data_IF_399607092639
#
_entry.id   IF_399607092639
#
_cell.length_a   1.000
_cell.length_b   1.000
_cell.length_c   1.000
_cell.angle_alpha   90.00
_cell.angle_beta   90.00
_cell.angle_gamma   90.00
#
_symmetry.space_group_name_H-M   'P 1'
#
loop_
_entity.id
_entity.type
_entity.pdbx_description
1 polymer ?
#
# COMPACT_ATOMS: atom_id res chain seq x y z
N UNK A 1 -20.16 2.46 -47.95
CA UNK A 1 -19.81 0.65 -46.80
C UNK A 1 -19.25 1.17 -45.48
N UNK A 2 -20.30 1.04 -45.07
CA UNK A 2 -20.57 1.29 -43.06
C UNK A 2 -19.79 -0.15 -42.80
N UNK A 3 -18.94 0.21 -42.12
CA UNK A 3 -18.42 -1.07 -41.04
C UNK A 3 -18.49 -0.26 -39.79
N UNK A 4 -19.48 -0.42 -38.79
CA UNK A 4 -19.59 -0.15 -36.90
C UNK A 4 -19.04 -1.20 -36.56
N UNK A 5 -18.36 -0.74 -35.49
CA UNK A 5 -17.37 -1.44 -34.31
C UNK A 5 -18.11 -1.37 -33.17
N UNK A 6 -18.71 -2.74 -32.55
CA UNK A 6 -19.75 -2.45 -31.40
C UNK A 6 -18.91 -2.44 -30.42
N UNK A 7 -18.76 -1.55 -29.34
CA UNK A 7 -18.25 -2.08 -28.17
C UNK A 7 -19.35 -3.56 -27.18
N UNK A 8 -18.06 -3.92 -26.38
CA UNK A 8 -18.74 -4.93 -25.76
C UNK A 8 -19.14 -4.52 -24.08
N UNK A 9 -20.47 -4.58 -23.43
CA UNK A 9 -21.02 -4.57 -22.54
C UNK A 9 -20.64 -5.50 -21.86
N UNK A 10 -20.04 -5.01 -20.69
CA UNK A 10 -20.08 -5.88 -19.31
C UNK A 10 -21.38 -5.77 -18.67
N UNK A 11 -22.23 -7.35 -18.20
CA UNK A 11 -23.12 -7.09 -17.69
C UNK A 11 -22.45 -7.34 -15.78
N UNK A 12 -22.86 -6.51 -15.12
CA UNK A 12 -23.13 -6.31 -13.38
C UNK A 12 -23.88 -7.49 -13.43
N UNK A 13 -23.95 -8.53 -12.35
CA UNK A 13 -24.65 -9.68 -12.15
C UNK A 13 -25.05 -9.33 -10.52
N UNK A 14 -25.57 -8.35 -10.07
CA UNK A 14 -26.36 -8.33 -8.63
C UNK A 14 -26.88 -9.26 -8.22
N UNK A 15 -26.50 -10.05 -7.13
CA UNK A 15 -27.19 -11.57 -6.53
C UNK A 15 -28.08 -10.28 -5.33
N UNK A 16 -29.14 -10.48 -5.31
CA UNK A 16 -30.14 -10.48 -4.43
C UNK A 16 -30.30 -10.92 -3.24
N UNK A 17 -29.76 -11.31 -1.97
CA UNK A 17 -30.11 -12.35 -0.99
C UNK A 17 -31.04 -11.65 0.02
N UNK A 18 -32.51 -12.03 -0.30
CA UNK A 18 -33.51 -11.69 0.99
C UNK A 18 -33.36 -12.63 2.15
N UNK A 19 -33.30 -12.05 3.18
CA UNK A 19 -33.25 -13.02 4.44
C UNK A 19 -34.11 -12.37 5.44
N UNK A 20 -35.40 -12.53 5.33
CA UNK A 20 -36.18 -12.19 6.05
C UNK A 20 -36.07 -12.95 8.25
N UNK A 21 -36.16 -11.80 9.04
CA UNK A 21 -35.73 -12.28 10.08
C UNK A 21 -36.65 -12.83 11.48
N UNK A 22 -35.79 -12.61 12.66
CA UNK A 22 -36.77 -12.26 14.29
C UNK A 22 -35.74 -11.87 15.25
N UNK A 23 -36.57 -10.97 16.39
CA UNK A 23 -35.73 -10.35 16.92
C UNK A 23 -35.65 -10.79 18.69
N UNK A 24 -34.58 -10.93 19.17
CA UNK A 24 -34.70 -10.52 20.48
C UNK A 24 -32.93 -10.42 21.31
N UNK A 25 -32.02 -9.11 21.70
CA UNK A 25 -31.92 -9.04 22.82
C UNK A 25 -30.43 -9.96 23.21
N UNK A 26 -29.25 -8.92 23.07
CA UNK A 26 -28.31 -9.14 24.71
C UNK A 26 -26.94 -7.81 23.71
N UNK A 27 -27.04 -6.95 24.33
CA UNK A 27 -25.79 -5.49 24.36
C UNK A 27 -24.57 -6.14 23.99
N UNK A 28 -24.17 -5.60 22.82
CA UNK A 28 -22.85 -6.21 22.42
C UNK A 28 -22.56 -4.58 21.44
N UNK A 29 -21.70 -3.83 21.24
CA UNK A 29 -21.80 -2.54 20.55
C UNK A 29 -20.79 -3.26 19.93
N UNK A 30 -21.05 -3.90 18.79
CA UNK A 30 -19.96 -4.75 17.27
C UNK A 30 -19.83 -3.44 17.18
N UNK A 31 -18.90 -2.42 17.14
CA UNK A 31 -18.76 -1.31 15.77
C UNK A 31 -18.17 -2.26 14.45
N UNK A 32 -18.86 -1.48 13.69
CA UNK A 32 -18.28 -2.11 12.41
C UNK A 32 -17.38 -1.67 11.95
N UNK A 33 -15.79 -2.33 12.15
CA UNK A 33 -15.10 -1.81 11.91
C UNK A 33 -14.49 -1.07 10.29
N UNK A 34 -14.30 0.48 10.40
CA UNK A 34 -14.47 1.46 9.19
C UNK A 34 -13.22 0.35 7.96
N UNK A 35 -14.05 0.75 7.11
CA UNK A 35 -13.18 0.42 5.64
C UNK A 35 -12.04 1.93 5.75
N UNK A 36 -11.89 2.10 6.62
CA UNK A 36 -11.12 3.55 6.93
C UNK A 36 -9.78 3.59 7.25
N UNK A 37 -8.82 4.57 6.64
CA UNK A 37 -7.53 4.18 6.87
C UNK A 37 -6.87 5.29 7.98
N UNK A 38 -7.69 5.99 8.46
CA UNK A 38 -7.53 6.86 9.57
C UNK A 38 -8.42 6.61 10.82
N UNK A 39 -9.05 5.73 11.39
CA UNK A 39 -9.56 4.98 12.32
C UNK A 39 -8.24 4.23 13.43
N UNK A 40 -8.29 4.79 14.51
CA UNK A 40 -7.45 4.23 15.55
C UNK A 40 -7.63 2.58 15.68
N UNK A 41 -6.62 1.71 15.74
CA UNK A 41 -6.40 0.16 15.64
C UNK A 41 -6.41 -0.02 17.25
N UNK A 42 -6.71 -0.96 17.65
CA UNK A 42 -6.60 -2.07 19.09
C UNK A 42 -5.49 -2.86 18.94
N UNK A 43 -4.76 -3.08 19.90
CA UNK A 43 -3.99 -4.48 19.96
C UNK A 43 -4.32 -5.50 19.32
N UNK A 44 -3.74 -5.89 18.54
CA UNK A 44 -3.92 -7.41 17.40
C UNK A 44 -4.68 -6.93 16.31
N UNK A 45 -4.65 -5.61 15.61
CA UNK A 45 -5.83 -5.16 14.66
C UNK A 45 -4.61 -4.78 13.93
N UNK A 46 -4.21 -5.09 12.52
CA UNK A 46 -3.74 -4.22 11.27
C UNK A 46 -4.65 -3.69 10.14
N UNK A 47 -4.19 -2.64 9.59
CA UNK A 47 -4.72 -2.98 8.52
C UNK A 47 -4.05 -2.30 7.65
N UNK A 48 -4.44 -2.53 6.00
CA UNK A 48 -4.12 -2.13 4.75
C UNK A 48 -4.96 -1.79 3.60
N UNK A 49 -4.64 -0.75 3.12
CA UNK A 49 -5.67 0.28 2.36
C UNK A 49 -4.81 1.15 0.85
N UNK A 50 -5.98 1.44 0.39
CA UNK A 50 -5.45 2.62 -0.76
C UNK A 50 -5.83 3.91 0.13
N UNK A 51 -5.05 4.75 -0.31
CA UNK A 51 -5.42 6.36 0.47
C UNK A 51 -6.10 7.28 -0.50
N UNK A 52 -7.44 7.28 -0.13
CA UNK A 52 -8.18 7.91 -1.05
C UNK A 52 -8.79 9.53 -0.37
N UNK A 53 -8.61 9.69 0.97
CA UNK A 53 -8.66 11.06 1.43
C UNK A 53 -7.57 11.95 2.28
N UNK A 54 -6.89 12.88 2.07
CA UNK A 54 -6.17 13.40 3.16
C UNK A 54 -6.08 12.81 4.53
N UNK A 55 -6.84 12.72 5.09
CA UNK A 55 -7.18 12.35 6.68
C UNK A 55 -6.37 10.77 6.73
N UNK A 56 -6.31 10.57 5.63
CA UNK A 56 -5.74 8.79 5.59
C UNK A 56 -4.26 9.25 5.68
N UNK A 57 -3.78 10.47 5.36
CA UNK A 57 -2.07 10.37 5.44
C UNK A 57 -1.08 10.62 6.60
N UNK A 58 0.02 10.45 6.43
CA UNK A 58 0.38 10.18 7.71
C UNK A 58 1.43 12.36 7.42
N UNK A 59 1.31 12.15 8.64
CA UNK A 59 1.93 13.84 9.00
C UNK A 59 3.56 13.98 9.21
N UNK A 60 4.31 15.18 9.07
CA UNK A 60 5.76 15.35 9.45
C UNK A 60 6.39 16.16 8.14
N UNK A 61 7.32 16.36 8.71
CA UNK A 61 8.09 17.29 7.40
C UNK A 61 9.07 16.71 6.06
N UNK A 62 9.07 15.10 6.12
CA UNK A 62 8.97 14.66 5.32
C UNK A 62 8.25 13.64 4.60
N UNK A 63 6.86 14.13 5.08
CA UNK A 63 5.75 12.90 4.82
C UNK A 63 5.32 13.52 3.48
N UNK A 64 5.70 12.24 2.52
CA UNK A 64 5.27 12.89 0.88
C UNK A 64 4.44 11.54 0.31
N UNK A 65 3.36 11.58 1.77
CA UNK A 65 2.25 9.91 0.97
C UNK A 65 1.08 10.66 -0.10
N UNK A 66 0.27 10.73 -1.00
CA UNK A 66 -0.31 10.81 -1.80
C UNK A 66 -1.71 10.17 -1.99
N UNK A 67 -2.50 10.80 -2.66
CA UNK A 67 -3.83 9.65 -2.82
C UNK A 67 -3.50 8.81 -3.77
N UNK A 68 -3.99 7.61 -3.61
CA UNK A 68 -3.37 6.73 -4.42
C UNK A 68 -2.41 5.86 -3.91
N UNK A 69 -2.17 5.99 -3.02
CA UNK A 69 -0.94 5.38 -2.24
C UNK A 69 -1.53 4.26 -1.34
N UNK A 70 -0.72 3.35 -0.89
CA UNK A 70 -0.86 2.22 -0.40
C UNK A 70 -0.68 2.39 1.29
N UNK A 71 -1.66 2.42 2.14
CA UNK A 71 -0.90 2.79 3.70
C UNK A 71 -1.19 1.44 4.19
N UNK A 72 -0.15 0.97 5.25
CA UNK A 72 -0.39 -0.20 6.11
C UNK A 72 -0.24 0.32 7.13
N UNK A 73 -0.48 -0.08 8.37
CA UNK A 73 -0.50 0.31 9.69
C UNK A 73 -1.39 -0.10 11.21
N UNK A 74 -0.97 0.03 12.11
CA UNK A 74 -1.32 -0.75 13.20
C UNK A 74 -1.55 0.17 14.24
N UNK A 75 -2.17 -0.68 15.85
CA UNK A 75 -1.81 0.47 16.66
C UNK A 75 -0.42 0.84 17.45
N UNK A 76 0.18 0.99 16.57
CA UNK A 76 1.74 1.43 16.93
C UNK A 76 3.01 1.75 15.98
N UNK A 77 2.79 1.74 14.54
CA UNK A 77 3.51 2.33 13.59
C UNK A 77 2.85 1.99 12.36
N UNK A 78 2.95 3.26 11.16
CA UNK A 78 2.42 3.25 10.22
C UNK A 78 3.37 3.78 8.64
N UNK A 79 2.98 3.25 7.65
CA UNK A 79 3.85 2.91 5.99
C UNK A 79 3.11 3.12 5.53
N UNK A 80 3.46 4.32 4.25
CA UNK A 80 3.01 4.46 3.11
C UNK A 80 4.14 3.80 2.10
N UNK A 81 3.22 3.47 1.17
CA UNK A 81 4.36 2.60 -0.24
C UNK A 81 3.94 3.27 -1.43
N UNK A 82 4.06 3.87 -1.92
CA UNK A 82 4.07 4.63 -2.97
C UNK A 82 3.27 3.64 -4.53
N UNK A 83 2.69 4.62 -4.98
CA UNK A 83 2.04 3.97 -5.85
C UNK A 83 2.82 4.14 -7.02
N UNK A 84 2.53 2.91 -7.95
CA UNK A 84 3.47 2.38 -9.36
C UNK A 84 3.07 3.22 -10.51
N UNK A 85 2.22 3.83 -10.56
CA UNK A 85 1.73 4.90 -11.91
C UNK A 85 2.39 6.18 -11.86
N UNK A 86 2.49 7.02 -10.55
CA UNK A 86 3.34 8.23 -10.30
C UNK A 86 3.97 8.13 -9.33
N UNK A 87 5.24 7.64 -9.97
CA UNK A 87 6.59 8.08 -9.11
C UNK A 87 7.17 9.12 -8.75
N UNK A 88 7.26 9.26 -7.84
CA UNK A 88 7.85 11.04 -7.11
C UNK A 88 9.00 10.75 -6.11
N UNK A 89 8.79 9.49 -5.19
CA UNK A 89 10.06 9.63 -4.66
C UNK A 89 11.70 10.09 -5.37
N UNK A 90 13.04 9.92 -4.60
CA UNK A 90 13.99 9.98 -4.88
C UNK A 90 14.69 8.70 -6.27
N UNK A 91 13.76 7.72 -5.81
CA UNK A 91 13.61 6.28 -6.53
C UNK A 91 13.25 6.55 -8.12
N UNK A 92 13.73 6.23 -9.36
CA UNK A 92 13.06 6.67 -10.60
C UNK A 92 12.02 5.62 -10.49
N UNK A 93 11.09 4.59 -9.47
CA UNK A 93 10.04 4.10 -10.32
C UNK A 93 9.61 3.94 -8.48
N UNK A 94 8.17 3.31 -8.61
CA UNK A 94 7.23 3.35 -7.35
C UNK A 94 6.94 1.81 -6.73
N UNK A 95 6.48 1.63 -5.65
CA UNK A 95 6.27 0.71 -5.19
C UNK A 95 7.32 0.64 -4.07
N UNK A 96 8.35 1.75 -3.43
CA UNK A 96 8.88 2.29 -2.25
C UNK A 96 8.19 2.52 -0.77
N UNK A 97 8.57 2.57 -0.36
CA UNK A 97 8.41 3.21 1.23
C UNK A 97 8.42 4.01 1.27
N UNK A 98 7.94 5.42 1.28
CA UNK A 98 8.14 6.80 1.75
C UNK A 98 8.43 7.49 2.99
N UNK A 99 6.89 7.00 3.60
CA UNK A 99 6.58 7.40 4.82
C UNK A 99 7.07 6.23 5.65
N UNK A 100 7.15 6.58 7.22
CA UNK A 100 7.41 5.43 8.14
C UNK A 100 7.68 6.31 9.47
N UNK A 101 6.23 6.65 10.17
CA UNK A 101 6.15 7.02 11.61
C UNK A 101 5.49 6.25 12.75
N UNK A 102 5.84 6.12 13.89
CA UNK A 102 4.77 6.16 14.81
C UNK A 102 3.69 6.50 15.37
N UNK A 103 2.60 5.49 15.62
CA UNK A 103 1.14 5.89 16.05
C UNK A 103 1.30 6.72 17.03
N UNK A 104 0.51 8.04 17.52
CA UNK A 104 1.07 9.06 18.48
C UNK A 104 -0.66 8.68 19.05
N UNK A 105 -0.83 9.45 20.20
CA UNK A 105 -2.10 9.90 20.47
C UNK A 105 -2.92 10.77 20.11
N UNK A 106 -4.09 10.51 20.22
CA UNK A 106 -4.61 12.09 19.45
C UNK A 106 -4.65 12.84 19.82
N UNK A 107 -4.32 14.09 18.82
CA UNK A 107 -3.69 15.80 18.74
C UNK A 107 -2.59 15.64 18.93
N UNK A 108 -1.51 14.90 19.15
CA UNK A 108 -0.57 14.44 18.67
C UNK A 108 -0.14 14.93 17.20
N UNK A 109 1.03 15.41 16.86
CA UNK A 109 1.02 15.49 15.58
C UNK A 109 1.82 14.42 15.10
N UNK A 110 1.47 13.90 13.90
CA UNK A 110 3.11 13.10 13.52
C UNK A 110 4.51 14.12 12.99
N UNK A 111 5.30 12.86 13.03
CA UNK A 111 6.69 13.86 12.42
C UNK A 111 7.36 12.79 11.65
N UNK A 112 6.80 11.95 10.83
CA UNK A 112 7.49 10.95 9.45
C UNK A 112 8.93 12.18 8.94
N UNK A 113 10.12 11.52 9.40
CA UNK A 113 11.69 12.09 8.83
C UNK A 113 12.46 11.19 8.10
N UNK A 114 11.19 9.53 7.56
CA UNK A 114 12.18 8.77 6.75
C UNK A 114 12.38 8.85 5.59
N UNK A 115 11.80 9.86 5.11
CA UNK A 115 11.99 9.97 3.42
C UNK A 115 11.54 9.03 2.42
N UNK A 116 12.70 8.20 2.28
CA UNK A 116 12.20 6.77 1.08
C UNK A 116 13.30 5.63 1.71
N UNK A 117 12.63 4.50 1.45
CA UNK A 117 13.29 2.93 1.25
C UNK A 117 13.27 2.82 -0.49
N UNK A 118 14.51 2.88 -0.77
CA UNK A 118 14.82 2.47 -1.99
C UNK A 118 14.91 0.54 -2.37
N UNK A 119 14.26 0.23 -2.68
CA UNK A 119 15.27 -1.94 -2.86
C UNK A 119 16.15 -1.64 -4.26
N UNK A 120 17.29 -2.05 -3.94
CA UNK A 120 18.16 -2.39 -4.98
C UNK A 120 18.20 -3.98 -5.21
N UNK A 121 18.62 -4.30 -5.82
CA UNK A 121 19.25 -5.57 -6.51
C UNK A 121 20.48 -5.62 -7.07
N UNK A 122 21.73 -5.82 -6.80
CA UNK A 122 23.08 -5.64 -7.07
C UNK A 122 22.63 -3.73 -7.00
N UNK A 123 23.38 -3.64 -8.23
CA UNK A 123 23.56 -2.21 -9.16
C UNK A 123 22.32 -1.41 -9.39
N UNK A 124 21.13 -2.13 -10.06
CA UNK A 124 19.70 -1.71 -10.23
C UNK A 124 18.92 -1.84 -9.35
N UNK A 125 17.90 -1.21 -10.27
CA UNK A 125 16.41 -1.23 -9.20
C UNK A 125 15.28 -2.33 -9.13
N UNK A 126 14.46 -2.05 -9.07
CA UNK A 126 12.86 -2.47 -9.11
C UNK A 126 12.54 -1.71 -9.97
N UNK A 127 11.84 -1.78 -10.55
CA UNK A 127 10.40 -1.63 -11.99
C UNK A 127 9.51 -2.26 -11.79
N UNK A 128 8.58 -2.00 -10.91
CA UNK A 128 7.34 -2.41 -10.50
C UNK A 128 6.60 -2.42 -12.12
N UNK A 129 5.73 -3.98 -12.23
CA UNK A 129 4.70 -4.30 -13.01
C UNK A 129 3.54 -4.52 -12.64
N UNK A 130 3.22 -4.97 -11.31
CA UNK A 130 2.22 -4.72 -10.85
C UNK A 130 2.36 -4.94 -8.88
N UNK A 131 1.08 -3.82 -8.05
CA UNK A 131 1.19 -3.68 -6.77
C UNK A 131 -0.26 -3.72 -6.63
N UNK A 132 -0.62 -4.61 -5.54
CA UNK A 132 -1.62 -4.95 -5.16
C UNK A 132 -1.43 -5.34 -3.51
N UNK A 133 -2.60 -5.11 -2.58
CA UNK A 133 -3.08 -5.52 -1.71
C UNK A 133 -3.42 -7.53 -1.32
N UNK A 134 -2.45 -7.69 -1.08
CA UNK A 134 -2.74 -8.98 -1.20
C UNK A 134 -3.25 -9.34 0.22
N UNK A 135 -3.39 -8.71 1.40
CA UNK A 135 -4.19 -8.88 2.60
C UNK A 135 -4.24 -7.98 3.12
N UNK A 136 -5.24 -7.53 3.52
CA UNK A 136 -5.81 -5.81 4.42
C UNK A 136 -5.66 -6.09 5.73
N UNK A 137 -5.47 -7.40 6.07
CA UNK A 137 -5.23 -7.71 7.70
C UNK A 137 -6.83 -7.54 8.18
N UNK A 138 -7.70 -7.13 7.79
CA UNK A 138 -9.13 -7.39 8.58
C UNK A 138 -9.91 -8.76 8.91
N UNK A 139 -9.07 -9.67 8.29
CA UNK A 139 -9.17 -11.28 8.54
C UNK A 139 -8.59 -11.64 10.70
N UNK A 140 -7.48 -10.48 11.02
CA UNK A 140 -6.66 -10.71 12.08
C UNK A 140 -5.51 -11.25 11.62
N UNK A 141 -4.71 -11.63 10.17
CA UNK A 141 -3.69 -12.06 9.80
C UNK A 141 -3.04 -10.79 9.41
N UNK A 142 -1.46 -10.89 9.10
CA UNK A 142 -0.75 -9.70 8.53
C UNK A 142 -1.37 -9.09 7.41
N UNK A 143 -1.26 -7.88 7.67
CA UNK A 143 -1.05 -7.00 5.85
C UNK A 143 -0.31 -7.40 5.42
N UNK A 144 -0.30 -6.99 3.97
CA UNK A 144 0.19 -7.26 2.88
C UNK A 144 0.33 -6.34 1.73
N UNK A 145 1.17 -5.45 1.38
CA UNK A 145 1.45 -5.11 0.19
C UNK A 145 2.18 -5.97 -0.57
N UNK A 146 2.32 -6.28 -1.91
CA UNK A 146 2.51 -6.89 -2.66
C UNK A 146 3.48 -6.36 -4.14
N UNK A 147 4.69 -5.77 -4.45
CA UNK A 147 5.29 -5.20 -5.41
C UNK A 147 5.33 -6.30 -6.36
N UNK A 148 5.55 -6.82 -7.98
CA UNK A 148 6.16 -7.57 -8.60
C UNK A 148 6.77 -6.56 -9.62
N UNK A 149 8.48 -7.14 -10.24
CA UNK A 149 8.64 -6.50 -11.30
C UNK A 149 9.85 -7.02 -11.22
N UNK A 150 10.36 -6.23 -12.47
CA UNK A 150 11.72 -6.56 -12.84
C UNK A 150 13.34 -5.68 -12.62
N UNK A 151 14.47 -6.39 -13.29
CA UNK A 151 15.11 -5.31 -12.57
C UNK A 151 15.10 -4.58 -13.81
N UNK A 152 15.81 -2.81 -13.08
CA UNK A 152 15.79 -1.85 -14.42
C UNK A 152 17.22 -0.55 -13.80
N UNK A 153 17.63 -0.01 -14.67
CA UNK A 153 18.39 0.80 -14.00
C UNK A 153 18.43 1.91 -13.63
N UNK A 154 19.10 2.80 -12.65
CA UNK A 154 18.91 4.05 -12.38
C UNK A 154 19.21 5.19 -13.38
N UNK A 155 18.56 5.74 -14.12
CA UNK A 155 18.58 6.61 -15.25
C UNK A 155 19.77 7.31 -15.18
N UNK A 156 20.21 8.01 -13.66
CA UNK A 156 21.59 9.00 -13.42
C UNK A 156 22.35 7.84 -13.25
N UNK A 157 22.82 6.56 -12.67
CA UNK A 157 23.74 5.48 -12.45
C UNK A 157 23.67 5.13 -14.61
N UNK A 158 22.74 4.59 -14.94
CA UNK A 158 23.35 4.65 -16.19
C UNK A 158 23.71 5.37 -16.49
N UNK A 159 23.69 6.69 -17.26
CA UNK A 159 24.38 8.10 -17.63
C UNK A 159 25.67 7.78 -16.95
N UNK A 160 25.78 8.19 -16.23
CA UNK A 160 27.16 7.77 -15.48
C UNK A 160 28.06 6.65 -15.58
N UNK A 161 27.78 5.39 -15.96
CA UNK A 161 28.09 4.02 -16.28
C UNK A 161 28.42 4.04 -18.09
N UNK A 162 27.78 4.94 -18.51
CA UNK A 162 27.22 3.89 -19.96
C UNK A 162 26.54 2.96 -20.04
N UNK A 163 25.69 2.84 -19.45
CA UNK A 163 24.89 1.67 -19.43
C UNK A 163 25.41 -0.11 -19.28
N UNK A 164 26.53 -0.06 -18.74
CA UNK A 164 27.45 -1.27 -18.82
C UNK A 164 26.26 -2.14 -17.78
N UNK A 165 25.46 -1.55 -16.72
CA UNK A 165 24.50 -2.52 -15.44
C UNK A 165 23.84 -2.45 -16.48
N UNK A 166 23.33 -4.29 -16.93
CA UNK A 166 22.43 -4.55 -17.02
C UNK A 166 21.68 -5.59 -16.42
N UNK A 167 19.98 -5.55 -16.53
CA UNK A 167 19.51 -6.28 -16.05
C UNK A 167 19.94 -7.93 -16.35
N UNK A 168 19.35 -8.79 -15.29
CA UNK A 168 19.56 -10.55 -15.38
C UNK A 168 18.36 -11.32 -16.13
N UNK A 169 17.63 -10.30 -16.15
CA UNK A 169 16.07 -11.27 -16.44
C UNK A 169 15.84 -11.96 -15.22
N UNK A 170 15.62 -11.30 -14.18
CA UNK A 170 14.90 -11.57 -12.94
C UNK A 170 13.46 -11.21 -12.62
N UNK A 171 13.02 -11.93 -12.29
CA UNK A 171 11.34 -11.28 -12.16
C UNK A 171 11.35 -11.61 -10.80
N UNK A 172 11.37 -10.02 -10.17
CA UNK A 172 10.98 -9.95 -8.41
C UNK A 172 9.91 -9.76 -8.04
N UNK A 173 9.17 -10.75 -6.95
CA UNK A 173 8.34 -10.27 -5.42
C UNK A 173 9.08 -9.58 -4.62
N UNK A 174 9.00 -8.74 -3.91
CA UNK A 174 8.58 -7.90 -3.02
C UNK A 174 7.85 -7.97 -2.21
N UNK A 175 7.54 -8.38 -0.76
CA UNK A 175 5.86 -7.94 -0.07
C UNK A 175 6.79 -6.98 1.17
N UNK A 176 5.67 -5.87 1.29
CA UNK A 176 5.64 -5.44 2.84
C UNK A 176 4.78 -6.16 3.35
N UNK A 177 5.13 -6.25 4.86
CA UNK A 177 4.33 -7.13 5.61
C UNK A 177 4.21 -6.50 6.89
N UNK A 178 3.20 -6.11 7.44
CA UNK A 178 2.91 -5.51 8.56
C UNK A 178 2.01 -6.52 9.45
N UNK A 179 2.26 -7.09 10.63
CA UNK A 179 1.95 -7.87 11.63
C UNK A 179 0.92 -6.48 13.02
N UNK A 180 0.09 -7.18 13.43
CA UNK A 180 -0.88 -6.61 14.25
C UNK A 180 -0.27 -6.06 15.14
N UNK A 181 0.79 -6.45 16.00
CA UNK A 181 1.59 -5.94 17.23
C UNK A 181 2.84 -5.56 16.57
N UNK A 182 3.59 -5.74 15.48
CA UNK A 182 4.67 -5.31 15.15
C UNK A 182 5.02 -4.06 15.28
N UNK A 183 6.35 -3.84 15.53
CA UNK A 183 6.82 -1.94 15.54
C UNK A 183 7.57 -1.85 14.22
N UNK A 184 7.73 -2.75 13.70
CA UNK A 184 8.52 -2.74 12.34
C UNK A 184 7.76 -3.50 11.11
N UNK A 185 7.94 -2.92 9.84
CA UNK A 185 8.04 -3.25 8.54
C UNK A 185 8.36 -4.22 7.81
N UNK A 186 7.79 -5.73 7.86
CA UNK A 186 8.91 -6.59 6.97
C UNK A 186 9.12 -7.26 5.90
N UNK A 187 10.00 -6.40 5.23
CA UNK A 187 10.69 -6.60 3.72
C UNK A 187 10.72 -8.46 3.31
N UNK A 188 10.27 -9.09 2.35
CA UNK A 188 10.56 -10.32 1.58
C UNK A 188 11.07 -10.30 0.38
#
# INVERSE_FOLDING_TARGET
MTTGRTRPLWRVMVCTAVVAGVAQGCSGSGGGGGTWLDEPLGPGEVRAGVITRESELLEGVEAHGWLGDFKMYNSRVAFVIENIEQPRGWGPYGGTVLDADVVRAEGEPGEDLFQELIPKIDTLTIYPLSAEIASDGSDGNAAVVRIEGEQRGIPLVDAATGGVLKPRGMNIVQEYILEPDAEYLRIR
#
